data_IF_262506307161
#
_entry.id   IF_262506307161
#
_cell.length_a   1.000
_cell.length_b   1.000
_cell.length_c   1.000
_cell.angle_alpha   90.00
_cell.angle_beta   90.00
_cell.angle_gamma   90.00
#
_symmetry.space_group_name_H-M   'P 1'
#
loop_
_entity.id
_entity.type
_entity.pdbx_description
1 polymer ?
#
# COMPACT_ATOMS: atom_id res chain seq x y z
N UNK A 1 71.00 9.89 23.89
CA UNK A 1 69.27 9.56 24.35
C UNK A 1 68.42 8.71 23.40
N UNK A 2 68.36 7.51 22.94
CA UNK A 2 67.53 6.75 23.85
C UNK A 2 65.98 7.38 23.63
N UNK A 3 64.91 6.38 22.86
CA UNK A 3 65.36 4.99 22.18
C UNK A 3 63.28 4.63 21.66
N UNK A 4 64.19 4.12 20.00
CA UNK A 4 63.13 2.66 19.78
C UNK A 4 62.50 1.98 20.96
N UNK A 5 61.10 1.51 20.33
CA UNK A 5 60.95 0.44 20.25
C UNK A 5 59.84 -0.39 19.34
N UNK A 6 60.58 -1.13 18.42
CA UNK A 6 59.48 -2.15 17.88
C UNK A 6 60.24 -3.27 19.05
N UNK A 7 58.86 -4.55 19.14
CA UNK A 7 59.15 -5.75 18.93
C UNK A 7 58.07 -6.64 17.67
N UNK A 8 58.79 -7.48 17.52
CA UNK A 8 58.32 -8.82 16.18
C UNK A 8 57.16 -9.69 17.62
N UNK A 9 56.39 -10.10 16.72
CA UNK A 9 56.11 -11.43 17.27
C UNK A 9 56.10 -12.58 15.75
N UNK A 10 56.53 -13.61 15.85
CA UNK A 10 56.61 -14.32 14.97
C UNK A 10 55.09 -15.70 14.59
N UNK A 11 54.79 -16.37 13.52
CA UNK A 11 54.07 -17.06 13.04
C UNK A 11 54.41 -18.54 13.75
N UNK A 12 53.61 -18.89 14.33
CA UNK A 12 53.41 -20.81 14.70
C UNK A 12 53.04 -21.45 13.31
N UNK A 13 53.68 -23.04 12.73
CA UNK A 13 53.75 -23.51 12.14
C UNK A 13 52.73 -24.91 12.32
N UNK A 14 52.20 -25.48 10.81
CA UNK A 14 51.89 -26.42 10.89
C UNK A 14 51.85 -27.77 11.97
N UNK A 15 50.71 -28.59 12.24
CA UNK A 15 50.82 -30.42 12.89
C UNK A 15 49.09 -30.84 12.89
N UNK A 16 49.42 -31.90 12.02
CA UNK A 16 47.77 -32.63 12.13
C UNK A 16 48.05 -33.72 12.97
N UNK A 17 46.72 -34.09 13.91
CA UNK A 17 46.19 -35.36 14.11
C UNK A 17 44.86 -35.22 14.75
N UNK A 18 43.71 -35.84 13.95
CA UNK A 18 43.45 -37.53 14.23
C UNK A 18 42.37 -37.71 15.11
N UNK A 19 41.11 -37.70 14.68
CA UNK A 19 40.11 -38.66 15.59
C UNK A 19 39.93 -38.53 16.80
N UNK A 20 38.40 -38.28 16.80
CA UNK A 20 37.39 -39.80 16.73
C UNK A 20 36.02 -39.00 17.22
N UNK A 21 34.98 -40.07 17.23
CA UNK A 21 34.20 -40.03 18.27
C UNK A 21 32.81 -39.05 18.14
N UNK A 22 32.00 -39.74 17.19
CA UNK A 22 30.44 -39.65 17.94
C UNK A 22 29.71 -38.32 17.41
N UNK A 23 28.61 -39.17 16.85
CA UNK A 23 27.18 -38.50 16.79
C UNK A 23 26.92 -38.11 18.07
N UNK A 24 26.25 -37.46 19.16
CA UNK A 24 25.78 -37.08 20.15
C UNK A 24 24.75 -36.13 19.84
N UNK A 25 23.30 -36.74 20.31
CA UNK A 25 22.10 -36.23 20.29
C UNK A 25 22.04 -34.55 20.71
N UNK A 26 20.73 -33.52 20.08
CA UNK A 26 20.62 -32.61 20.24
C UNK A 26 20.00 -32.85 22.02
N UNK A 27 20.28 -31.99 22.75
CA UNK A 27 20.04 -31.64 24.17
C UNK A 27 21.03 -30.54 25.02
N UNK A 28 20.70 -28.98 24.86
CA UNK A 28 21.06 -28.04 25.87
C UNK A 28 20.54 -26.44 24.87
N UNK A 29 19.45 -26.07 25.48
CA UNK A 29 18.73 -24.85 25.22
C UNK A 29 19.98 -23.45 25.99
N UNK A 30 20.41 -23.09 24.89
CA UNK A 30 21.37 -22.15 24.86
C UNK A 30 21.38 -21.12 23.91
N UNK A 31 20.66 -19.90 24.53
CA UNK A 31 20.71 -18.48 23.88
C UNK A 31 19.57 -18.54 22.53
N UNK A 32 18.67 -18.17 22.48
CA UNK A 32 17.73 -17.34 21.93
C UNK A 32 18.60 -15.65 21.97
N UNK A 33 20.20 -15.78 21.12
CA UNK A 33 20.84 -14.55 20.72
C UNK A 33 20.72 -14.06 19.46
N UNK A 34 19.60 -13.29 19.14
CA UNK A 34 18.93 -12.34 17.67
C UNK A 34 18.57 -13.78 16.69
N UNK A 35 17.08 -13.52 16.54
CA UNK A 35 16.16 -13.71 15.31
C UNK A 35 16.17 -11.94 15.26
N UNK A 36 16.75 -11.23 14.12
CA UNK A 36 16.31 -9.86 14.47
C UNK A 36 15.42 -9.63 13.62
N UNK A 37 14.31 -10.70 12.95
CA UNK A 37 13.78 -10.02 11.51
C UNK A 37 12.45 -11.09 11.94
N UNK A 38 11.12 -10.50 12.22
CA UNK A 38 10.17 -10.93 12.39
C UNK A 38 9.87 -12.13 11.42
N UNK A 39 10.43 -11.83 9.65
CA UNK A 39 10.07 -12.83 8.60
C UNK A 39 10.70 -13.73 8.63
N UNK A 40 12.15 -13.97 9.25
CA UNK A 40 12.82 -15.33 9.49
C UNK A 40 12.19 -16.18 10.46
N UNK A 41 11.62 -15.57 11.72
CA UNK A 41 10.53 -16.08 12.78
C UNK A 41 9.88 -17.04 12.43
N UNK A 42 8.69 -16.33 11.34
CA UNK A 42 7.32 -16.53 11.00
C UNK A 42 7.42 -17.96 10.01
N UNK A 43 8.68 -17.98 8.94
CA UNK A 43 8.37 -19.00 8.06
C UNK A 43 9.47 -20.52 8.42
N UNK A 44 10.19 -20.01 9.87
CA UNK A 44 10.61 -21.21 10.43
C UNK A 44 9.21 -21.42 11.22
N UNK A 45 8.14 -20.82 11.79
CA UNK A 45 7.33 -21.30 12.82
C UNK A 45 5.99 -22.10 11.67
N UNK A 46 6.11 -21.37 10.47
CA UNK A 46 5.41 -22.36 9.38
C UNK A 46 5.36 -23.78 8.99
N UNK A 47 6.92 -23.97 8.91
CA UNK A 47 7.60 -24.99 8.58
C UNK A 47 7.11 -26.21 10.04
N UNK A 48 6.87 -25.68 11.44
CA UNK A 48 6.82 -26.73 12.52
C UNK A 48 5.09 -26.78 12.97
N UNK A 49 3.89 -27.38 12.39
CA UNK A 49 2.57 -27.99 13.00
C UNK A 49 1.71 -26.82 13.57
N UNK A 50 2.25 -25.75 14.07
CA UNK A 50 1.62 -24.72 14.66
C UNK A 50 1.36 -23.57 13.24
N UNK A 51 -0.31 -23.24 14.07
CA UNK A 51 -0.60 -21.98 13.06
C UNK A 51 -0.13 -20.84 13.79
N UNK A 52 0.03 -19.77 12.75
CA UNK A 52 0.46 -18.27 13.45
C UNK A 52 0.14 -17.61 14.73
N UNK A 53 -1.11 -17.99 14.47
CA UNK A 53 -1.81 -17.52 15.48
C UNK A 53 -1.66 -18.11 17.29
N UNK A 54 -0.92 -19.37 17.23
CA UNK A 54 -0.77 -20.43 18.30
C UNK A 54 0.49 -19.85 18.60
N UNK A 55 1.23 -19.76 17.62
CA UNK A 55 2.97 -19.32 17.57
C UNK A 55 2.77 -18.18 17.84
N UNK A 56 2.47 -16.85 17.86
CA UNK A 56 2.43 -15.37 18.53
C UNK A 56 2.36 -15.53 20.32
N UNK A 57 0.79 -16.10 20.40
CA UNK A 57 0.14 -16.03 21.46
C UNK A 57 1.57 -17.13 22.52
N UNK A 58 2.15 -17.77 21.95
CA UNK A 58 3.01 -18.48 22.51
C UNK A 58 4.18 -17.72 23.12
N UNK A 59 4.51 -17.08 22.49
CA UNK A 59 5.62 -16.22 21.86
C UNK A 59 5.73 -14.90 22.81
N UNK A 60 4.40 -14.24 23.09
CA UNK A 60 4.36 -13.43 23.01
C UNK A 60 4.27 -11.98 21.81
N UNK A 61 4.71 -12.39 20.83
CA UNK A 61 5.05 -11.70 19.81
C UNK A 61 4.39 -10.49 19.18
N UNK A 62 4.56 -9.27 19.21
CA UNK A 62 4.05 -8.07 18.96
C UNK A 62 3.72 -8.00 17.45
N UNK A 63 3.21 -7.48 16.95
CA UNK A 63 2.98 -6.84 15.30
C UNK A 63 4.32 -6.26 15.01
N UNK A 64 4.85 -6.21 13.91
CA UNK A 64 5.75 -4.95 13.81
C UNK A 64 4.71 -3.52 13.18
N UNK A 65 5.31 -2.39 13.86
CA UNK A 65 4.70 -1.29 13.29
C UNK A 65 4.70 -1.41 11.44
N UNK A 66 3.85 -0.87 11.14
CA UNK A 66 3.57 -0.71 9.44
C UNK A 66 3.67 0.84 9.29
N UNK A 67 4.65 0.75 8.11
CA UNK A 67 5.02 2.15 7.15
C UNK A 67 4.52 2.02 6.03
N UNK A 68 3.34 3.22 5.28
CA UNK A 68 2.73 3.27 4.26
C UNK A 68 3.41 4.75 3.78
N UNK A 69 3.14 4.52 2.65
CA UNK A 69 3.34 5.98 2.07
C UNK A 69 1.95 6.13 1.27
N UNK A 70 0.61 7.16 1.08
CA UNK A 70 -0.26 7.36 0.44
C UNK A 70 0.11 8.81 -1.06
N UNK A 71 0.27 8.19 -2.18
CA UNK A 71 0.13 8.99 -3.12
C UNK A 71 -0.87 9.15 -4.02
N UNK A 72 -1.77 9.74 -4.78
CA UNK A 72 -3.02 10.16 -5.28
C UNK A 72 -3.56 11.36 -6.35
N UNK A 73 -4.09 11.25 -7.55
CA UNK A 73 -4.03 12.17 -8.39
C UNK A 73 -3.18 12.31 -9.04
N UNK A 74 -2.49 11.30 -9.20
CA UNK A 74 -1.52 11.50 -10.46
C UNK A 74 -1.57 12.08 -11.92
N UNK A 75 -2.61 11.78 -12.11
CA UNK A 75 -2.85 12.39 -13.71
C UNK A 75 -1.94 12.06 -14.45
N UNK A 76 -1.24 10.91 -14.76
CA UNK A 76 -0.33 10.45 -15.79
C UNK A 76 -0.83 10.41 -16.93
N UNK A 77 0.07 11.25 -18.24
CA UNK A 77 -0.50 11.25 -19.73
C UNK A 77 0.79 10.29 -20.44
N UNK A 78 -0.34 10.23 -21.56
CA UNK A 78 0.67 8.87 -22.32
C UNK A 78 2.01 9.57 -22.70
N UNK A 79 1.79 10.70 -23.16
CA UNK A 79 3.66 11.45 -23.40
C UNK A 79 3.61 11.98 -21.67
N UNK A 80 5.39 11.05 -21.86
CA UNK A 80 5.72 11.51 -20.59
C UNK A 80 6.41 12.94 -20.22
N UNK A 81 6.41 13.89 -21.29
CA UNK A 81 6.55 15.03 -21.53
C UNK A 81 5.53 16.13 -21.66
N UNK A 82 4.40 15.65 -21.42
CA UNK A 82 3.52 16.25 -21.61
C UNK A 82 3.06 17.06 -20.36
N UNK A 83 2.36 18.20 -20.27
CA UNK A 83 1.77 19.19 -18.96
C UNK A 83 0.81 18.93 -18.83
N UNK A 84 -0.09 18.93 -17.67
CA UNK A 84 -1.62 18.92 -17.06
C UNK A 84 -1.18 19.84 -16.13
N UNK A 85 -1.90 21.32 -16.95
CA UNK A 85 -2.13 21.95 -15.90
C UNK A 85 -1.06 22.74 -15.75
N UNK A 86 -0.19 23.00 -16.64
CA UNK A 86 1.22 23.46 -15.95
C UNK A 86 2.46 22.54 -15.59
N UNK A 87 1.78 21.22 -14.88
CA UNK A 87 2.63 20.43 -14.36
C UNK A 87 3.18 18.99 -14.90
N UNK A 88 4.04 19.08 -15.01
CA UNK A 88 4.88 17.46 -15.53
C UNK A 88 4.47 16.22 -14.70
N UNK A 89 3.81 15.68 -14.97
CA UNK A 89 2.41 14.88 -14.26
C UNK A 89 3.87 13.77 -14.16
N UNK A 90 4.42 13.25 -14.80
CA UNK A 90 5.45 11.88 -14.52
C UNK A 90 6.46 12.26 -13.83
N UNK A 91 7.28 13.22 -14.05
CA UNK A 91 8.41 13.97 -13.27
C UNK A 91 8.08 14.51 -12.29
N UNK A 92 6.54 15.11 -11.56
CA UNK A 92 6.63 14.94 -9.55
C UNK A 92 6.03 13.94 -9.66
N UNK A 93 5.62 12.80 -10.08
CA UNK A 93 4.93 11.41 -9.83
C UNK A 93 6.19 11.11 -9.41
N UNK A 94 7.55 10.69 -10.46
CA UNK A 94 8.30 10.25 -9.88
C UNK A 94 9.52 11.11 -8.46
N UNK A 95 9.70 12.41 -8.69
CA UNK A 95 10.57 13.07 -7.90
C UNK A 95 9.40 12.96 -6.34
N UNK A 96 8.22 12.60 -6.13
CA UNK A 96 7.51 12.63 -5.15
C UNK A 96 8.00 10.89 -4.69
N UNK A 97 8.27 10.12 -5.56
CA UNK A 97 8.34 8.53 -5.15
C UNK A 97 10.02 8.88 -4.54
N UNK A 98 10.53 9.10 -5.24
CA UNK A 98 11.94 9.01 -4.95
C UNK A 98 12.03 9.80 -3.43
N UNK A 99 11.90 10.73 -3.42
CA UNK A 99 11.49 11.83 -2.08
C UNK A 99 11.41 10.96 -1.07
N UNK A 100 10.27 9.83 -1.26
CA UNK A 100 9.06 9.42 0.06
C UNK A 100 9.97 8.07 -0.11
N UNK A 101 11.03 7.56 -0.88
CA UNK A 101 12.27 6.10 -0.58
C UNK A 101 13.10 6.58 0.16
N UNK A 102 13.54 8.06 0.06
CA UNK A 102 14.88 8.59 0.73
C UNK A 102 14.63 9.17 2.05
N UNK A 103 13.59 9.40 1.94
CA UNK A 103 13.62 10.75 3.23
C UNK A 103 12.28 10.00 4.02
N UNK A 104 12.99 9.57 5.40
CA UNK A 104 12.44 8.40 6.08
C UNK A 104 12.34 7.36 6.32
N UNK A 105 11.55 6.40 7.27
CA UNK A 105 11.21 4.99 7.15
C UNK A 105 10.90 4.08 5.80
N UNK A 106 11.72 3.16 5.28
CA UNK A 106 11.26 2.73 4.29
C UNK A 106 9.65 1.93 4.69
N UNK A 107 8.82 2.68 2.91
CA UNK A 107 8.07 2.08 3.48
C UNK A 107 7.50 0.47 3.18
N UNK A 108 6.88 0.14 4.02
CA UNK A 108 6.15 -1.41 3.85
C UNK A 108 5.54 -1.71 2.20
N UNK A 109 4.60 -0.44 2.39
CA UNK A 109 3.50 -0.44 0.75
C UNK A 109 3.08 1.06 0.38
N UNK A 110 2.91 1.16 -0.66
CA UNK A 110 2.53 2.35 -1.15
C UNK A 110 0.89 2.21 -1.51
N UNK A 111 -0.04 3.38 -1.13
CA UNK A 111 -0.98 3.30 -1.27
C UNK A 111 -1.78 4.33 -2.29
N UNK A 112 -1.96 3.95 -3.34
CA UNK A 112 -2.68 4.58 -4.81
C UNK A 112 -3.84 5.08 -4.95
N UNK A 113 -4.13 5.79 -4.28
CA UNK A 113 -6.48 6.71 -4.46
C UNK A 113 -7.04 6.93 -5.14
N UNK A 114 -6.38 6.55 -6.39
CA UNK A 114 -7.14 6.90 -7.91
C UNK A 114 -6.33 7.89 -8.29
N UNK A 115 -7.30 8.26 -9.61
CA UNK A 115 -7.10 8.97 -10.70
C UNK A 115 -5.39 8.72 -10.91
N UNK A 116 -4.86 7.79 -11.66
CA UNK A 116 -3.54 6.98 -11.52
C UNK A 116 -3.64 7.70 -13.63
N UNK A 117 -4.04 7.63 -14.09
CA UNK A 117 -4.30 8.04 -15.61
C UNK A 117 -5.18 9.67 -15.50
N UNK A 118 -4.71 10.32 -16.39
CA UNK A 118 -5.47 11.33 -17.22
C UNK A 118 -6.48 10.75 -18.26
N UNK A 119 -6.08 10.13 -19.10
CA UNK A 119 -6.07 9.63 -20.56
C UNK A 119 -5.42 8.37 -20.64
N UNK A 120 -5.86 7.59 -21.86
CA UNK A 120 -5.54 6.33 -22.48
C UNK A 120 -5.20 5.53 -21.17
N UNK A 121 -5.96 5.17 -20.40
CA UNK A 121 -5.41 4.31 -19.00
C UNK A 121 -4.84 3.03 -19.30
N UNK A 122 -4.58 2.27 -20.46
CA UNK A 122 -3.45 1.11 -20.71
C UNK A 122 -2.19 1.35 -20.92
N UNK A 123 -2.13 2.51 -21.11
CA UNK A 123 -0.57 2.61 -21.69
C UNK A 123 -0.09 3.17 -20.60
N UNK A 124 -0.94 3.92 -19.81
CA UNK A 124 -0.67 4.64 -18.29
C UNK A 124 -0.28 3.66 -17.14
N UNK A 125 -0.91 2.67 -17.45
CA UNK A 125 -0.77 1.99 -16.35
C UNK A 125 0.51 0.84 -16.36
N UNK A 126 0.15 0.40 -17.85
CA UNK A 126 1.85 -0.33 -18.11
C UNK A 126 2.65 0.47 -17.82
N UNK A 127 3.00 1.81 -18.03
CA UNK A 127 4.56 2.29 -17.72
C UNK A 127 4.38 2.45 -16.25
N UNK A 128 3.44 2.75 -15.38
CA UNK A 128 3.26 2.89 -14.02
C UNK A 128 3.70 1.56 -13.14
N UNK A 129 3.46 0.82 -13.85
CA UNK A 129 3.65 -1.10 -13.44
C UNK A 129 4.92 -0.87 -13.49
N UNK A 130 5.72 -0.86 -14.92
CA UNK A 130 7.16 -0.84 -15.07
C UNK A 130 7.74 -0.16 -13.46
N UNK A 131 7.33 1.08 -13.73
CA UNK A 131 8.43 2.34 -12.55
C UNK A 131 8.58 1.65 -11.42
N UNK A 132 7.24 1.04 -10.81
CA UNK A 132 6.64 0.70 -9.50
C UNK A 132 7.67 -0.45 -9.47
N UNK A 133 7.45 -1.39 -10.14
CA UNK A 133 8.25 -2.97 -10.38
C UNK A 133 9.48 -2.86 -9.85
N UNK A 134 10.37 -1.67 -10.42
CA UNK A 134 11.96 -1.43 -10.05
C UNK A 134 12.17 -1.13 -9.00
N UNK A 135 10.81 -0.52 -8.36
CA UNK A 135 10.88 -0.50 -6.63
C UNK A 135 11.29 -1.09 -5.32
N UNK A 136 10.49 -2.57 -5.58
CA UNK A 136 10.42 -3.58 -5.11
C UNK A 136 9.40 -3.77 -3.66
N UNK A 137 8.54 -2.31 -3.98
CA UNK A 137 7.92 -2.09 -2.60
C UNK A 137 6.31 -2.37 -3.59
N UNK A 138 5.97 -3.22 -2.68
CA UNK A 138 4.04 -3.35 -3.43
C UNK A 138 3.60 -1.93 -3.20
N UNK A 139 2.50 -1.98 -3.80
CA UNK A 139 1.47 -0.58 -4.47
C UNK A 139 0.04 -1.37 -4.31
N UNK A 140 -0.15 -0.69 -3.57
CA UNK A 140 -2.09 -0.58 -3.56
C UNK A 140 -3.15 -0.35 -4.47
N UNK A 141 -4.04 -0.37 -5.33
CA UNK A 141 -4.41 0.84 -5.90
C UNK A 141 -6.24 0.66 -5.94
N UNK A 142 -6.78 2.08 -5.72
CA UNK A 142 -7.80 2.41 -5.75
C UNK A 142 -8.38 3.04 -7.41
N UNK A 143 -9.68 2.82 -8.23
CA UNK A 143 -9.51 3.50 -8.67
C UNK A 143 -10.26 4.88 -8.88
N UNK A 144 -9.56 6.21 -9.02
CA UNK A 144 -10.82 7.44 -9.76
C UNK A 144 -11.66 7.36 -10.87
N UNK A 145 -11.79 8.78 -10.58
CA UNK A 145 -12.98 9.21 -11.81
C UNK A 145 -11.84 9.03 -13.05
N UNK A 146 -11.15 9.35 -13.26
CA UNK A 146 -10.40 9.21 -14.45
C UNK A 146 -9.91 7.79 -15.16
N UNK A 147 -9.69 7.05 -14.47
CA UNK A 147 -9.47 5.71 -14.28
C UNK A 147 -10.46 4.57 -14.48
N UNK A 148 -10.02 3.13 -15.42
CA UNK A 148 -11.19 2.67 -15.74
C UNK A 148 -10.90 1.36 -14.51
N UNK A 149 -12.30 0.83 -14.05
CA UNK A 149 -11.11 0.16 -12.90
C UNK A 149 -11.17 -1.64 -13.57
N UNK A 150 -11.70 -1.72 -14.34
CA UNK A 150 -11.85 -2.97 -15.23
C UNK A 150 -10.84 -3.09 -15.66
N UNK A 151 -9.92 -2.29 -16.25
CA UNK A 151 -8.26 -2.31 -16.93
C UNK A 151 -7.62 -2.35 -16.17
N UNK A 152 -7.52 -1.04 -14.67
CA UNK A 152 -7.02 -0.95 -13.80
C UNK A 152 -6.35 -2.99 -13.08
N UNK A 153 -8.05 -3.49 -12.82
CA UNK A 153 -7.55 -4.66 -12.56
C UNK A 153 -7.39 -5.35 -13.31
N UNK A 154 -7.40 -5.54 -14.85
CA UNK A 154 -6.21 -6.42 -15.74
C UNK A 154 -5.35 -5.99 -15.27
N UNK A 155 -4.69 -4.78 -15.77
CA UNK A 155 -3.34 -4.52 -15.56
C UNK A 155 -2.36 -5.02 -14.09
N UNK A 156 -3.39 -4.84 -13.35
CA UNK A 156 -2.51 -5.00 -11.66
C UNK A 156 -2.67 -6.31 -11.21
N UNK A 157 -3.66 -7.12 -11.88
CA UNK A 157 -3.95 -8.20 -11.48
C UNK A 157 -2.70 -9.56 -11.82
N UNK A 158 -2.47 -8.88 -13.72
CA UNK A 158 -1.45 -10.16 -13.84
C UNK A 158 -0.02 -9.98 -13.29
N UNK A 159 0.30 -8.81 -13.04
CA UNK A 159 1.81 -8.82 -12.44
C UNK A 159 1.97 -9.48 -11.18
N UNK A 160 1.14 -10.32 -10.41
CA UNK A 160 1.47 -11.27 -9.60
C UNK A 160 1.60 -12.16 -9.87
N UNK A 161 1.38 -12.95 -11.13
CA UNK A 161 1.56 -14.07 -11.68
C UNK A 161 2.90 -14.30 -12.31
N UNK A 162 3.81 -13.17 -12.97
CA UNK A 162 4.92 -13.24 -13.59
C UNK A 162 6.31 -13.59 -12.71
N UNK A 163 6.28 -15.01 -12.10
CA UNK A 163 7.30 -15.34 -11.35
C UNK A 163 7.34 -16.87 -11.12
N UNK A 164 6.93 -17.43 -12.45
CA UNK A 164 7.79 -18.94 -13.02
C UNK A 164 7.09 -18.91 -14.54
N UNK A 165 8.33 -19.34 -14.91
CA UNK A 165 8.53 -20.12 -16.10
C UNK A 165 7.91 -19.86 -17.42
N UNK A 166 8.09 -20.42 -18.69
CA UNK A 166 8.26 -20.57 -19.72
C UNK A 166 7.86 -21.38 -20.52
N UNK A 167 7.59 -21.15 -21.55
CA UNK A 167 6.92 -22.09 -22.86
C UNK A 167 5.31 -22.14 -23.23
N UNK A 168 4.62 -21.66 -24.15
CA UNK A 168 3.54 -22.55 -24.99
C UNK A 168 2.78 -21.87 -25.60
N UNK A 169 2.73 -21.80 -26.68
CA UNK A 169 1.75 -21.31 -27.99
C UNK A 169 0.58 -21.37 -27.82
N UNK A 170 -0.80 -20.78 -28.79
CA UNK A 170 -1.47 -20.42 -29.20
C UNK A 170 -2.93 -20.50 -28.51
N UNK A 171 -3.65 -19.51 -28.81
CA UNK A 171 -5.12 -19.72 -29.73
C UNK A 171 -6.24 -19.49 -28.43
N UNK A 172 -6.88 -18.76 -28.41
CA UNK A 172 -8.80 -18.26 -28.60
C UNK A 172 -9.79 -17.86 -28.04
N UNK A 173 -10.25 -17.07 -28.87
CA UNK A 173 -11.90 -16.41 -27.82
C UNK A 173 -12.12 -15.29 -26.89
N UNK A 174 -12.43 -14.33 -26.80
CA UNK A 174 -12.87 -13.22 -25.82
C UNK A 174 -14.27 -13.74 -25.41
N UNK A 175 -14.53 -13.80 -24.29
CA UNK A 175 -16.35 -13.90 -24.23
C UNK A 175 -16.78 -13.72 -22.59
N UNK A 176 -17.16 -12.96 -22.54
CA UNK A 176 -18.57 -12.53 -21.39
C UNK A 176 -17.58 -12.15 -20.07
N UNK A 177 -17.25 -11.08 -19.25
CA UNK A 177 -17.31 -10.54 -18.34
C UNK A 177 -18.34 -11.40 -17.34
N UNK A 178 -18.19 -12.46 -16.64
CA UNK A 178 -19.08 -12.68 -15.24
C UNK A 178 -19.36 -11.72 -14.11
N UNK A 179 -20.73 -11.88 -13.45
CA UNK A 179 -20.76 -10.56 -12.43
C UNK A 179 -20.52 -11.96 -11.19
N UNK A 180 -19.95 -12.27 -10.60
CA UNK A 180 -19.50 -12.90 -9.26
C UNK A 180 -18.27 -13.73 -9.72
N UNK A 181 -17.23 -13.26 -8.75
CA UNK A 181 -15.94 -13.56 -8.72
C UNK A 181 -15.57 -12.90 -7.28
N UNK A 182 -15.60 -13.58 -6.20
CA UNK A 182 -14.72 -13.32 -4.75
C UNK A 182 -13.66 -12.64 -5.11
N UNK A 183 -13.04 -11.43 -4.62
CA UNK A 183 -11.27 -11.29 -4.60
C UNK A 183 -10.84 -12.53 -3.77
N UNK A 184 -9.99 -12.89 -4.87
CA UNK A 184 -8.87 -13.88 -3.89
C UNK A 184 -7.69 -13.30 -2.94
N UNK A 185 -7.79 -14.11 -1.61
CA UNK A 185 -7.35 -13.84 -0.28
C UNK A 185 -5.95 -13.75 -1.09
N UNK A 186 -4.95 -12.47 -1.31
CA UNK A 186 -3.58 -12.33 -1.66
C UNK A 186 -2.76 -12.57 -0.08
N UNK A 187 -1.91 -13.91 0.32
CA UNK A 187 -0.56 -13.35 0.83
C UNK A 187 0.77 -13.25 0.50
N UNK A 188 1.32 -12.87 0.74
CA UNK A 188 2.51 -11.90 -0.35
C UNK A 188 4.06 -13.18 -0.29
N UNK A 189 4.64 -12.36 -1.84
CA UNK A 189 5.90 -12.61 -1.87
C UNK A 189 6.19 -11.99 -2.94
N UNK A 190 6.57 -11.18 -3.37
CA UNK A 190 7.14 -10.45 -4.58
C UNK A 190 6.24 -9.02 -4.75
N UNK A 191 6.98 -8.06 -5.51
CA UNK A 191 6.69 -6.67 -6.17
C UNK A 191 5.33 -6.84 -6.80
N UNK A 192 3.96 -6.93 -6.13
CA UNK A 192 2.89 -6.77 -6.48
C UNK A 192 1.74 -5.64 -6.16
N UNK A 193 1.42 -5.99 -7.42
CA UNK A 193 0.68 -4.59 -7.78
C UNK A 193 -1.03 -4.91 -7.01
N UNK A 194 -1.28 -4.69 -6.02
CA UNK A 194 -2.71 -5.27 -5.47
C UNK A 194 -3.97 -4.62 -5.93
N UNK A 195 -5.34 -5.22 -5.98
CA UNK A 195 -6.62 -4.28 -5.96
C UNK A 195 -7.60 -4.84 -4.92
N UNK A 196 -8.41 -4.03 -4.12
CA UNK A 196 -9.30 -4.77 -3.90
C UNK A 196 -9.38 -4.68 -2.18
N UNK A 197 -8.60 -5.53 -1.66
CA UNK A 197 -7.72 -5.89 -0.24
C UNK A 197 -7.18 -6.38 0.19
N UNK A 198 -6.23 -6.42 1.11
CA UNK A 198 -4.87 -6.89 1.75
C UNK A 198 -5.03 -6.92 3.00
N UNK A 199 -4.61 -8.53 3.59
CA UNK A 199 -3.85 -8.42 4.98
C UNK A 199 -2.36 -8.21 5.43
N UNK A 200 -2.14 -7.23 6.34
CA UNK A 200 -0.47 -6.80 6.50
C UNK A 200 -0.88 -6.99 8.23
N UNK A 201 0.42 -7.89 8.67
CA UNK A 201 0.46 -7.90 9.95
C UNK A 201 -0.66 -8.32 10.34
N UNK A 202 -1.36 -7.47 11.66
CA UNK A 202 -2.67 -7.39 12.21
C UNK A 202 -3.80 -5.88 11.25
N UNK A 203 -3.40 -5.36 10.30
CA UNK A 203 -4.05 -4.60 9.51
C UNK A 203 -5.03 -4.94 8.37
N UNK A 204 -5.93 -4.61 8.45
CA UNK A 204 -7.03 -4.75 6.60
C UNK A 204 -7.13 -3.81 6.16
N UNK A 205 -5.93 -3.58 4.68
CA UNK A 205 -6.55 -2.81 4.09
C UNK A 205 -7.46 -3.02 3.05
N UNK A 206 -8.27 -1.71 2.85
CA UNK A 206 -9.56 -2.03 2.06
C UNK A 206 -9.68 -1.02 0.95
N UNK A 207 -9.47 -1.33 -0.44
CA UNK A 207 -9.61 -0.40 -1.55
C UNK A 207 -10.69 -0.72 -2.16
N UNK A 208 -11.88 0.67 -2.23
CA UNK A 208 -13.35 0.89 -2.60
C UNK A 208 -13.02 1.28 -3.79
N UNK A 209 -14.11 1.04 -4.77
CA UNK A 209 -14.04 1.38 -6.13
C UNK A 209 -15.35 2.14 -5.49
N UNK A 210 -15.20 3.56 -6.17
CA UNK A 210 -16.40 4.51 -6.48
C UNK A 210 -16.95 5.12 -7.39
N UNK A 211 -16.13 4.77 -8.46
CA UNK A 211 -15.76 5.28 -9.71
C UNK A 211 -17.67 4.95 -10.66
N UNK A 212 -18.19 6.29 -10.85
CA UNK A 212 -19.56 6.48 -12.05
C UNK A 212 -18.97 7.14 -13.28
N UNK A 213 -19.22 5.23 -14.26
CA UNK A 213 -19.09 5.86 -15.34
C UNK A 213 -19.26 7.47 -16.00
N UNK A 214 -18.66 8.01 -15.93
CA UNK A 214 -18.30 9.41 -17.08
C UNK A 214 -18.85 10.50 -16.04
N UNK A 215 -18.82 10.15 -14.31
CA UNK A 215 -19.34 11.34 -13.56
C UNK A 215 -17.91 11.42 -12.93
N UNK A 216 -17.61 12.66 -12.32
CA UNK A 216 -16.87 13.41 -11.68
C UNK A 216 -17.15 13.00 -10.06
N UNK A 217 -18.51 12.70 -10.08
CA UNK A 217 -18.89 12.15 -8.53
C UNK A 217 -18.34 10.50 -8.01
N UNK A 218 -18.51 10.46 -6.90
CA UNK A 218 -18.26 9.06 -6.70
C UNK A 218 -19.72 8.28 -5.93
N UNK A 219 -19.66 7.06 -6.39
CA UNK A 219 -20.80 6.31 -5.50
C UNK A 219 -20.36 4.71 -5.15
N UNK A 220 -20.31 3.94 -4.37
CA UNK A 220 -20.63 2.73 -4.14
C UNK A 220 -21.51 1.62 -4.31
N UNK A 221 -21.65 1.22 -5.04
CA UNK A 221 -22.43 0.23 -5.78
C UNK A 221 -23.02 -0.82 -4.32
N UNK A 222 -24.22 -1.18 -4.40
CA UNK A 222 -24.91 -1.94 -3.52
C UNK A 222 -23.54 -3.21 -2.88
N UNK A 223 -23.41 -3.97 -4.18
CA UNK A 223 -22.06 -4.91 -4.01
C UNK A 223 -21.24 -4.97 -3.46
N UNK A 224 -20.23 -3.32 -3.78
CA UNK A 224 -19.40 -2.92 -2.65
C UNK A 224 -19.54 -2.31 -1.51
N UNK A 225 -20.37 -1.91 -1.27
CA UNK A 225 -21.20 -2.19 0.46
C UNK A 225 -20.95 -3.38 0.78
N UNK A 226 -21.56 -3.76 0.42
CA UNK A 226 -21.86 -5.68 0.95
C UNK A 226 -20.50 -6.29 1.22
N UNK A 227 -19.49 -5.83 0.18
CA UNK A 227 -17.99 -6.64 0.42
C UNK A 227 -17.71 -6.04 1.35
N UNK A 228 -18.14 -4.64 1.84
CA UNK A 228 -17.12 -3.80 2.66
C UNK A 228 -17.55 -4.69 4.05
N UNK A 229 -18.94 -4.65 4.03
CA UNK A 229 -19.69 -5.47 5.24
C UNK A 229 -19.01 -6.38 5.80
N UNK A 230 -19.20 -7.69 4.55
CA UNK A 230 -18.48 -8.97 4.93
C UNK A 230 -17.05 -8.81 5.27
N UNK A 231 -15.98 -7.92 4.57
CA UNK A 231 -14.95 -7.93 5.14
C UNK A 231 -14.25 -8.06 6.46
N UNK A 232 -15.33 -6.19 6.52
CA UNK A 232 -14.96 -6.12 8.16
C UNK A 232 -15.57 -7.43 9.00
N UNK A 233 -16.67 -7.80 8.79
CA UNK A 233 -16.87 -8.74 9.71
C UNK A 233 -16.55 -10.02 9.91
N UNK A 234 -15.70 -10.24 8.82
CA UNK A 234 -14.90 -11.61 9.05
C UNK A 234 -13.53 -11.19 9.28
N UNK A 235 -13.30 -10.09 9.65
CA UNK A 235 -11.84 -9.75 10.24
C UNK A 235 -12.03 -8.41 11.10
N UNK A 236 -12.85 -9.64 12.19
CA UNK A 236 -13.05 -8.47 13.34
C UNK A 236 -11.72 -8.10 14.17
N UNK A 237 -10.80 -8.99 14.34
CA UNK A 237 -9.40 -9.04 15.26
C UNK A 237 -8.51 -7.93 14.33
N UNK A 238 -8.45 -7.31 13.54
CA UNK A 238 -7.70 -6.68 12.52
C UNK A 238 -8.17 -5.41 12.49
N UNK A 239 -7.19 -4.35 12.44
CA UNK A 239 -7.25 -3.25 12.47
C UNK A 239 -7.73 -2.89 11.11
N UNK A 240 -8.61 -1.61 10.74
CA UNK A 240 -9.23 -1.70 9.25
C UNK A 240 -8.83 -0.28 9.07
N UNK A 241 -8.07 -0.30 7.76
CA UNK A 241 -7.86 1.29 7.30
C UNK A 241 -8.49 1.19 5.75
N UNK A 242 -9.82 1.91 5.60
CA UNK A 242 -10.24 1.86 4.35
C UNK A 242 -10.09 2.97 3.34
N UNK A 243 -9.51 2.75 2.10
CA UNK A 243 -8.99 3.90 1.22
C UNK A 243 -10.29 3.70 -0.14
N UNK A 244 -10.38 4.80 -0.11
CA UNK A 244 -11.36 5.20 -1.73
C UNK A 244 -10.77 6.26 -2.40
N UNK A 245 -11.32 7.01 -3.13
CA UNK A 245 -11.02 8.03 -4.12
C UNK A 245 -11.71 9.23 -3.59
N UNK A 246 -12.85 9.45 -3.97
CA UNK A 246 -14.10 10.10 -3.73
C UNK A 246 -14.06 10.74 -2.08
N UNK A 247 -13.88 11.78 -1.89
CA UNK A 247 -13.60 12.24 0.36
C UNK A 247 -15.55 12.09 -0.07
N UNK A 248 -15.71 11.02 1.39
CA UNK A 248 -17.08 10.87 2.05
C UNK A 248 -17.40 11.88 2.77
N UNK A 249 -16.69 12.76 3.23
CA UNK A 249 -17.20 13.86 3.98
C UNK A 249 -17.13 15.06 3.43
N UNK A 250 -17.82 15.82 3.62
CA UNK A 250 -17.64 17.58 2.93
C UNK A 250 -16.19 18.37 3.35
N UNK A 251 -16.00 18.44 2.47
CA UNK A 251 -14.88 19.47 1.74
C UNK A 251 -14.89 20.53 2.50
N UNK A 252 -15.84 21.55 2.17
CA UNK A 252 -16.54 22.41 3.16
C UNK A 252 -16.39 23.70 1.58
N UNK A 253 -16.57 23.66 0.30
CA UNK A 253 -16.27 24.03 -1.10
C UNK A 253 -17.71 23.92 -1.61
N UNK A 254 -18.19 24.44 -2.17
CA UNK A 254 -19.59 24.08 -3.23
C UNK A 254 -18.99 23.02 -4.64
N UNK A 255 -17.98 23.48 -5.33
CA UNK A 255 -17.73 22.78 -6.15
C UNK A 255 -16.73 21.21 -6.03
N UNK A 256 -16.64 21.36 -4.76
CA UNK A 256 -15.67 19.54 -4.33
C UNK A 256 -16.83 19.58 -3.86
N UNK A 257 -17.56 19.58 -2.99
CA UNK A 257 -18.43 18.92 -2.30
C UNK A 257 -19.61 18.28 -3.12
N UNK A 258 -19.49 18.35 -4.74
CA UNK A 258 -20.60 18.21 -5.35
C UNK A 258 -20.33 17.17 -5.78
N UNK A 259 -18.60 17.26 -5.99
CA UNK A 259 -18.33 15.66 -6.52
C UNK A 259 -18.06 14.61 -5.43
N UNK A 260 -17.97 14.67 -4.53
CA UNK A 260 -17.66 14.05 -3.46
C UNK A 260 -18.41 12.95 -3.91
N UNK A 261 -18.30 11.46 -2.71
CA UNK A 261 -19.17 10.56 -2.44
C UNK A 261 -20.55 11.02 -2.31
N UNK A 262 -21.36 10.48 -3.28
CA UNK A 262 -23.15 10.87 -2.59
C UNK A 262 -23.77 9.80 -1.90
N UNK A 263 -23.33 8.92 -1.86
CA UNK A 263 -24.03 7.78 -0.58
C UNK A 263 -23.27 7.32 0.87
N UNK A 264 -22.56 8.73 0.77
CA UNK A 264 -21.57 8.46 2.07
C UNK A 264 -22.48 7.95 3.46
N UNK A 265 -23.64 8.30 3.48
CA UNK A 265 -24.45 8.17 4.78
C UNK A 265 -24.78 6.44 4.92
N UNK A 266 -25.01 5.70 3.35
CA UNK A 266 -24.71 4.25 3.80
C UNK A 266 -23.61 3.37 3.72
N UNK A 267 -22.47 4.14 3.28
CA UNK A 267 -20.80 3.70 3.83
C UNK A 267 -20.74 3.94 5.36
N UNK A 268 -20.96 5.04 5.60
CA UNK A 268 -21.13 5.65 7.21
C UNK A 268 -21.95 4.85 7.85
N UNK A 269 -22.81 4.17 7.31
CA UNK A 269 -23.83 3.16 8.20
C UNK A 269 -23.30 1.67 8.31
N UNK A 270 -22.08 1.77 7.18
CA UNK A 270 -21.38 0.28 7.98
C UNK A 270 -20.11 0.46 8.46
N UNK A 271 -19.65 1.52 8.10
CA UNK A 271 -18.34 1.61 8.73
C UNK A 271 -18.54 1.90 10.55
N UNK A 272 -19.98 2.63 11.07
CA UNK A 272 -19.86 2.94 12.47
C UNK A 272 -19.99 1.88 13.11
N UNK A 273 -20.63 0.59 12.12
CA UNK A 273 -21.11 -1.29 12.91
C UNK A 273 -19.85 -1.50 13.51
N UNK A 274 -18.48 -1.17 13.40
CA UNK A 274 -17.49 -1.48 12.85
C UNK A 274 -16.22 -1.33 13.46
N UNK A 275 -15.96 -1.69 14.58
CA UNK A 275 -15.33 -0.90 16.03
C UNK A 275 -13.96 -0.74 15.25
N UNK A 276 -13.33 -1.68 14.93
CA UNK A 276 -11.96 -2.28 14.25
C UNK A 276 -11.47 -1.00 13.51
N UNK A 277 -12.05 -0.42 12.40
CA UNK A 277 -12.10 0.92 11.17
C UNK A 277 -11.28 1.71 12.39
N UNK A 278 -10.07 1.81 12.16
CA UNK A 278 -9.16 2.66 12.66
C UNK A 278 -9.24 4.41 12.01
N UNK A 279 -9.21 3.90 10.46
CA UNK A 279 -9.03 5.29 9.18
C UNK A 279 -9.32 4.75 7.84
N UNK A 280 -9.70 6.51 7.23
CA UNK A 280 -10.32 6.31 6.18
C UNK A 280 -9.34 7.13 5.54
N UNK A 281 -9.18 6.91 4.19
CA UNK A 281 -8.18 7.81 3.40
C UNK A 281 -8.58 7.79 2.41
N UNK A 282 -8.58 9.30 1.78
CA UNK A 282 -8.82 9.03 0.41
C UNK A 282 -8.49 10.58 -0.37
N UNK A 283 -8.47 10.40 -2.16
CA UNK A 283 -7.72 11.20 -3.00
C UNK A 283 -8.74 12.44 -3.36
N UNK A 284 -8.89 12.85 -4.62
CA UNK A 284 -9.41 13.18 -5.22
C UNK A 284 -9.93 14.98 -4.47
N UNK A 285 -9.53 15.56 -4.00
CA UNK A 285 -9.43 16.83 -3.41
C UNK A 285 -8.17 17.65 -3.52
N UNK A 286 -7.14 17.07 -4.19
CA UNK A 286 -6.01 17.73 -4.25
C UNK A 286 -5.36 18.35 -3.11
N UNK A 287 -5.66 18.02 -1.95
CA UNK A 287 -5.54 19.01 -0.74
C UNK A 287 -5.31 17.45 0.30
N UNK A 288 -4.35 18.13 1.23
CA UNK A 288 -4.32 17.83 2.28
C UNK A 288 -5.33 17.75 3.83
N UNK A 289 -5.97 16.83 3.91
CA UNK A 289 -7.72 16.98 4.83
C UNK A 289 -7.03 15.89 6.01
N UNK A 290 -7.16 16.58 6.89
CA UNK A 290 -7.22 15.70 8.62
C UNK A 290 -8.72 16.30 9.16
N UNK A 291 -9.56 15.20 10.19
CA UNK A 291 -10.42 14.71 10.77
C UNK A 291 -10.62 13.78 11.48
N UNK A 292 -11.55 13.38 12.31
CA UNK A 292 -11.78 12.27 13.24
C UNK A 292 -13.30 12.52 13.21
N UNK A 293 -13.97 10.90 12.91
CA UNK A 293 -15.35 10.50 13.30
C UNK A 293 -15.06 9.36 14.20
N UNK A 294 -14.93 9.71 15.97
CA UNK A 294 -14.64 9.44 16.86
C UNK A 294 -13.43 8.74 16.73
N UNK A 295 -13.46 7.45 16.89
CA UNK A 295 -11.29 6.91 16.75
C UNK A 295 -10.86 6.93 15.41
N UNK A 296 -12.33 6.90 14.65
CA UNK A 296 -11.93 6.68 12.90
C UNK A 296 -10.80 8.14 12.65
N UNK A 297 -9.99 7.89 11.95
CA UNK A 297 -8.64 8.77 11.44
C UNK A 297 -9.40 9.50 9.98
N UNK A 298 -9.52 10.46 9.40
CA UNK A 298 -10.58 11.02 8.57
C UNK A 298 -9.42 11.83 7.57
N UNK A 299 -8.65 10.88 6.70
CA UNK A 299 -7.49 11.41 5.85
C UNK A 299 -7.53 11.89 4.23
N UNK A 300 -7.31 13.08 3.71
CA UNK A 300 -7.16 13.32 2.39
C UNK A 300 -6.03 13.86 2.03
N UNK A 301 -5.05 13.24 0.88
CA UNK A 301 -3.84 13.52 0.52
C UNK A 301 -3.98 14.49 -0.41
N UNK A 302 -2.42 15.28 -0.44
CA UNK A 302 -2.32 16.18 -1.98
C UNK A 302 -2.20 15.42 -2.89
N UNK A 303 -2.34 16.07 -4.38
CA UNK A 303 -2.04 15.20 -5.41
C UNK A 303 -0.27 15.17 -5.50
N UNK A 304 -0.43 14.22 -6.48
CA UNK A 304 1.32 14.40 -7.15
C UNK A 304 2.05 15.30 -8.13
N UNK A 305 0.21 15.34 -8.52
CA UNK A 305 0.34 16.46 -9.58
C UNK A 305 0.06 17.87 -9.25
N UNK A 306 -1.06 18.67 -9.77
CA UNK A 306 -1.08 19.84 -9.41
C UNK A 306 -2.51 19.86 -8.01
N UNK A 307 -2.29 20.87 -7.64
CA UNK A 307 -3.19 20.80 -6.20
C UNK A 307 -4.20 22.37 -6.81
N UNK A 308 -5.62 21.72 -6.47
CA UNK A 308 -7.10 22.79 -6.10
C UNK A 308 -6.63 23.77 -5.29
N UNK A 309 -7.29 24.56 -5.46
CA UNK A 309 -7.09 26.02 -4.77
C UNK A 309 -8.49 25.68 -3.67
N UNK A 310 -7.97 25.16 -2.46
CA UNK A 310 -8.25 25.34 -1.09
C UNK A 310 -9.36 26.30 -0.70
N UNK A 311 -9.42 27.55 -1.17
CA UNK A 311 -10.28 28.82 -0.72
C UNK A 311 -11.31 29.33 -2.06
N UNK A 312 -11.25 28.44 -2.84
CA UNK A 312 -12.63 28.99 -4.00
C UNK A 312 -13.37 27.62 -4.30
N UNK A 313 -14.55 28.10 -3.79
CA UNK A 313 -15.86 27.65 -4.60
C UNK A 313 -16.24 26.79 -5.17
N UNK A 314 -15.30 27.33 -6.57
CA UNK A 314 -15.13 26.50 -7.75
C UNK A 314 -13.60 25.70 -7.60
N UNK A 315 -14.00 24.50 -8.63
CA UNK A 315 -12.38 24.15 -8.78
C UNK A 315 -11.70 24.32 -9.66
N UNK A 316 -10.44 24.78 -9.36
CA UNK A 316 -9.61 25.63 -10.23
C UNK A 316 -7.76 25.45 -9.69
N UNK A 317 -7.34 24.58 -11.00
CA UNK A 317 -6.08 24.26 -10.17
C UNK A 317 -4.96 25.21 -9.77
N UNK A 318 -4.17 25.47 -8.99
CA UNK A 318 -3.21 26.44 -8.44
C UNK A 318 -1.69 25.48 -8.92
N UNK A 319 -0.70 26.73 -8.84
CA UNK A 319 0.82 25.84 -8.79
C UNK A 319 0.83 25.92 -7.60
N UNK A 320 1.48 24.41 -7.39
CA UNK A 320 1.78 24.12 -5.89
C UNK A 320 2.48 23.35 -5.92
N UNK A 321 3.52 23.13 -4.66
CA UNK A 321 4.41 21.86 -4.89
C UNK A 321 3.86 20.99 -4.82
N UNK A 322 4.28 19.28 -5.49
CA UNK A 322 3.41 17.90 -5.53
C UNK A 322 3.61 17.63 -4.00
N UNK A 323 2.94 16.51 -3.59
CA UNK A 323 2.94 15.81 -1.64
C UNK A 323 2.11 14.61 -2.05
N UNK A 324 2.70 14.23 -1.14
CA UNK A 324 2.28 12.82 -0.57
C UNK A 324 1.86 12.62 0.98
N UNK A 325 1.49 11.80 1.32
CA UNK A 325 0.98 11.23 3.10
C UNK A 325 2.02 10.24 3.25
N UNK A 326 2.28 10.24 4.50
CA UNK A 326 2.88 8.94 5.27
C UNK A 326 2.18 8.59 6.54
N UNK A 327 1.79 7.33 6.80
CA UNK A 327 1.33 6.50 7.28
C UNK A 327 1.83 6.03 8.32
N UNK A 328 1.98 5.66 9.49
CA UNK A 328 2.52 4.82 10.66
C UNK A 328 0.82 3.99 10.90
N UNK A 329 1.07 2.55 10.57
CA UNK A 329 0.18 1.57 11.25
C UNK A 329 0.58 0.86 12.67
N UNK A 330 0.26 2.02 13.71
CA UNK A 330 0.68 0.60 14.91
C UNK A 330 0.07 -0.42 15.24
N UNK A 331 0.30 -1.52 15.67
CA UNK A 331 -0.10 -2.56 16.22
C UNK A 331 -1.19 -2.64 17.19
N UNK A 332 -1.52 -1.67 17.64
CA UNK A 332 -2.81 -1.06 18.66
C UNK A 332 -3.38 -0.29 17.67
N UNK A 333 -3.46 -0.70 16.37
CA UNK A 333 -4.41 0.51 15.78
C UNK A 333 -4.43 2.26 15.65
N UNK A 334 -3.66 2.19 16.13
CA UNK A 334 -3.22 4.08 16.07
C UNK A 334 -2.49 4.15 14.89
N UNK A 335 -2.65 5.35 14.31
CA UNK A 335 -2.49 5.50 13.08
C UNK A 335 -1.68 6.86 13.29
N UNK A 336 -0.55 7.17 13.14
CA UNK A 336 0.02 8.53 12.83
C UNK A 336 0.15 9.15 11.50
N UNK A 337 0.30 10.05 10.88
CA UNK A 337 -0.22 10.56 9.81
C UNK A 337 0.89 12.42 9.58
N UNK A 338 1.35 12.50 8.59
CA UNK A 338 1.99 13.54 8.38
C UNK A 338 2.18 13.73 6.46
N UNK A 339 1.71 15.16 6.15
CA UNK A 339 1.73 15.74 4.81
C UNK A 339 3.01 16.04 4.68
N UNK A 340 3.71 15.39 3.55
CA UNK A 340 5.35 15.92 3.01
C UNK A 340 4.66 16.40 1.21
N UNK A 341 5.05 17.78 0.99
CA UNK A 341 5.42 18.32 0.00
C UNK A 341 6.85 18.77 -0.84
N UNK A 342 7.01 18.10 -1.90
CA UNK A 342 8.20 17.73 -2.09
C UNK A 342 8.66 19.12 -3.33
#
# INVERSE_FOLDING_TARGET
>A
MAAKAARRTKPPTEENASEDGGFKPLSAFGGLKFLRDYKDISERAALGLMSMKAFHRKFKLQYPTLHAIQITDLHLLEDEDARLKNTAAWQTFRAVLQHAVREGPQPDFILATGDLAHERPRVVYGRLQADIAGMGIPMYVAPGNHDDPALLAEVFSQATHQGSAANGSTTGKVAGVPPDTAPMEMTDGGASVGFGHVSRGNWLVILLDTVVPRMEHGLLSAGELARLDALLHTHPRAHALVCLHHHPVPFGRAGMDAIGLRNAEAFFSIVDRHPQVRGIVWGHIHNAFEAKRGEIMLLGAPSTCFQFDAASERISPIESPPGYRRLTLEPDGRIDSHVVWV
#
